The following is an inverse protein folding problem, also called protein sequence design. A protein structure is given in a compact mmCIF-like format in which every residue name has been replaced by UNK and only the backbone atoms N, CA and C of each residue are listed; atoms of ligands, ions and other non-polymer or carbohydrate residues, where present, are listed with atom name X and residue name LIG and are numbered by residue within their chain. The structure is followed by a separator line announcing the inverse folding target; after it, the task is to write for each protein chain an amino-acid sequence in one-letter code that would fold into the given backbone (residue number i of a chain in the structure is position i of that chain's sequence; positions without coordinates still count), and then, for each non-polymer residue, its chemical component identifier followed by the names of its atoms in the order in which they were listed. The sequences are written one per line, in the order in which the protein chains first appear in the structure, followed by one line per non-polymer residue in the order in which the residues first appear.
data_IF_504202859770
#
_entry.id   IF_504202859770
#
_cell.length_a   1.000
_cell.length_b   1.000
_cell.length_c   1.000
_cell.angle_alpha   90.00
_cell.angle_beta   90.00
_cell.angle_gamma   90.00
#
_symmetry.space_group_name_H-M   'P 1'
#
loop_
_entity.id
_entity.type
_entity.pdbx_description
1 polymer ?
#
# COMPACT_ATOMS: atom_id res chain seq x y z
N UNK A 1 -3.40 56.63 28.55
CA UNK A 1 -2.86 55.69 27.43
C UNK A 1 -2.96 54.37 27.68
N UNK A 2 -4.17 53.33 27.14
CA UNK A 2 -4.24 51.69 27.61
C UNK A 2 -3.10 51.01 26.88
N UNK A 3 -2.16 50.89 27.97
CA UNK A 3 -1.11 49.83 27.82
C UNK A 3 -1.52 48.76 26.94
N UNK A 4 -0.76 48.83 25.57
CA UNK A 4 -1.21 47.64 24.72
C UNK A 4 -0.54 46.68 25.21
N UNK A 5 -1.41 45.67 25.64
CA UNK A 5 -1.10 43.93 26.70
C UNK A 5 -0.25 43.10 24.97
N UNK A 6 0.78 43.22 24.75
CA UNK A 6 1.30 42.46 23.75
C UNK A 6 2.10 41.26 24.17
N UNK A 7 1.37 40.05 23.27
CA UNK A 7 1.35 38.26 23.81
C UNK A 7 2.73 38.08 22.17
N UNK A 8 3.94 37.60 23.26
CA UNK A 8 4.42 36.93 22.34
C UNK A 8 4.29 35.61 21.43
N UNK A 9 4.92 35.50 20.37
CA UNK A 9 4.00 34.71 18.98
C UNK A 9 4.35 33.39 20.15
N UNK A 10 5.41 32.67 20.80
CA UNK A 10 5.10 31.64 21.51
C UNK A 10 3.86 31.46 22.87
N UNK A 11 4.06 32.52 23.09
CA UNK A 11 2.17 32.82 24.20
C UNK A 11 0.92 32.06 23.06
N UNK A 12 0.98 33.27 22.26
CA UNK A 12 -0.01 33.08 21.29
C UNK A 12 -0.24 31.33 20.46
N UNK A 13 0.86 31.14 19.43
CA UNK A 13 0.84 29.30 19.86
C UNK A 13 0.30 28.73 20.78
N UNK A 14 0.78 28.80 21.81
CA UNK A 14 1.11 27.79 23.11
C UNK A 14 -0.63 28.02 23.59
N UNK A 15 -1.32 29.05 23.47
CA UNK A 15 -2.83 29.34 23.68
C UNK A 15 -3.68 28.39 22.40
N UNK A 16 -3.09 28.37 21.52
CA UNK A 16 -4.25 28.15 20.27
C UNK A 16 -4.20 26.58 20.21
N UNK A 17 -2.81 26.20 19.97
CA UNK A 17 -2.33 24.45 20.85
C UNK A 17 -3.67 24.30 21.63
N UNK A 18 -3.54 24.45 23.42
CA UNK A 18 -4.16 24.25 23.95
C UNK A 18 -5.92 24.28 23.47
N UNK A 19 -6.22 24.82 22.65
CA UNK A 19 -7.61 25.15 22.31
C UNK A 19 -7.82 23.42 21.35
N UNK A 20 -6.86 23.35 20.54
CA UNK A 20 -6.96 22.54 19.73
C UNK A 20 -7.08 21.00 20.75
N UNK A 21 -6.41 21.17 21.84
CA UNK A 21 -5.97 20.32 22.65
C UNK A 21 -7.27 19.45 23.93
N UNK A 22 -7.89 20.83 24.05
CA UNK A 22 -9.22 20.40 24.70
C UNK A 22 -10.47 20.39 23.70
N UNK A 23 -10.48 20.17 22.66
CA UNK A 23 -12.03 20.40 22.04
C UNK A 23 -11.69 18.56 21.40
N UNK A 24 -12.87 18.05 21.77
CA UNK A 24 -12.66 16.71 22.26
C UNK A 24 -13.47 16.12 20.88
N UNK A 25 -14.13 16.79 19.78
CA UNK A 25 -14.18 17.02 18.17
C UNK A 25 -12.81 16.78 17.18
N UNK A 26 -11.33 17.02 18.18
CA UNK A 26 -10.41 17.11 17.69
C UNK A 26 -9.46 16.17 17.57
N UNK A 27 -9.26 15.71 19.10
CA UNK A 27 -8.98 14.58 19.65
C UNK A 27 -9.00 13.17 18.63
N UNK A 28 -10.55 12.75 18.53
CA UNK A 28 -10.28 11.35 17.45
C UNK A 28 -11.30 11.64 16.57
N UNK A 29 -10.43 12.32 14.88
CA UNK A 29 -11.26 12.66 14.09
C UNK A 29 -11.13 11.46 12.72
N UNK A 30 -12.26 10.87 12.11
CA UNK A 30 -11.99 10.17 10.81
C UNK A 30 -11.76 11.48 9.67
N UNK A 31 -10.58 11.51 8.91
CA UNK A 31 -10.79 12.48 7.67
C UNK A 31 -10.19 11.36 6.18
N UNK A 32 -11.29 11.44 5.56
CA UNK A 32 -10.82 11.09 4.20
C UNK A 32 -9.79 11.87 3.36
N UNK A 33 -8.78 11.36 2.22
CA UNK A 33 -8.43 12.19 1.60
C UNK A 33 -7.26 10.95 0.79
N UNK A 34 -6.19 12.23 -0.16
CA UNK A 34 -5.66 11.46 -0.90
C UNK A 34 -4.29 11.49 -0.51
N UNK A 35 -3.17 10.71 -0.47
CA UNK A 35 -2.12 10.76 0.30
C UNK A 35 -1.23 11.51 -0.78
N UNK A 36 -0.62 12.10 -0.42
CA UNK A 36 0.42 12.88 -1.20
C UNK A 36 1.96 12.87 -0.59
N UNK A 37 3.35 13.10 -1.14
CA UNK A 37 4.35 13.60 -0.41
C UNK A 37 5.12 12.23 0.92
N UNK A 38 4.99 10.63 0.88
CA UNK A 38 4.78 10.16 1.16
C UNK A 38 6.07 10.10 1.82
N UNK A 39 6.87 10.13 3.04
CA UNK A 39 8.27 9.90 3.57
C UNK A 39 8.29 8.86 4.86
N UNK A 40 8.84 8.06 4.49
CA UNK A 40 8.78 6.65 5.42
C UNK A 40 10.31 7.31 6.08
N UNK A 41 10.44 7.69 7.13
CA UNK A 41 11.94 7.54 7.87
C UNK A 41 12.37 6.20 8.80
N UNK A 42 13.84 6.45 8.67
CA UNK A 42 14.65 5.10 9.13
C UNK A 42 14.19 4.85 10.11
N UNK A 43 13.34 5.55 11.22
CA UNK A 43 13.07 5.01 12.62
C UNK A 43 11.37 4.23 12.57
N UNK A 44 10.81 4.11 11.11
CA UNK A 44 9.57 3.60 11.14
C UNK A 44 8.42 4.62 11.29
N UNK A 45 8.94 6.03 11.37
CA UNK A 45 7.82 7.28 11.46
C UNK A 45 7.39 7.39 9.85
N UNK A 46 6.58 7.59 9.45
CA UNK A 46 5.83 7.69 8.06
C UNK A 46 5.03 9.26 8.49
N UNK A 47 5.69 10.40 7.37
CA UNK A 47 5.15 11.44 7.55
C UNK A 47 4.63 11.53 5.77
N UNK A 48 3.35 12.60 5.88
CA UNK A 48 2.73 12.61 4.61
C UNK A 48 1.48 13.65 4.65
N UNK A 49 1.31 13.73 3.79
CA UNK A 49 0.57 15.03 3.24
C UNK A 49 -1.21 14.43 2.74
N UNK A 50 -2.12 14.45 3.40
CA UNK A 50 -3.51 14.63 3.31
C UNK A 50 -4.18 15.84 2.54
N UNK A 51 -4.58 15.09 1.32
CA UNK A 51 -5.28 16.73 0.57
C UNK A 51 -6.14 16.04 0.32
N UNK A 52 -7.14 16.84 -0.62
CA UNK A 52 -8.40 17.02 -1.01
C UNK A 52 -8.58 18.01 -2.13
N UNK A 53 -9.83 18.09 -3.05
CA UNK A 53 -9.76 18.78 -4.01
C UNK A 53 -9.30 20.46 -3.48
N UNK A 54 -9.45 20.86 -2.60
CA UNK A 54 -9.57 22.38 -1.96
C UNK A 54 -7.89 22.38 -1.01
N UNK A 55 -8.04 21.62 0.06
CA UNK A 55 -6.79 22.00 1.14
C UNK A 55 -6.32 20.81 1.26
N UNK A 56 -4.85 20.55 2.05
CA UNK A 56 -3.59 20.14 2.27
C UNK A 56 -3.31 20.08 3.57
N UNK A 57 -2.98 19.35 4.16
CA UNK A 57 -2.82 18.58 6.06
C UNK A 57 -1.52 18.06 5.81
N UNK A 58 -0.39 18.55 6.39
CA UNK A 58 0.59 17.72 7.20
C UNK A 58 0.10 16.36 8.29
N UNK A 59 0.73 15.52 7.76
CA UNK A 59 -0.03 14.52 8.82
C UNK A 59 1.30 13.47 9.40
N UNK A 60 1.44 13.02 10.45
CA UNK A 60 2.73 12.31 11.03
C UNK A 60 1.84 10.99 11.54
N UNK A 61 2.27 10.02 11.21
CA UNK A 61 1.62 8.58 12.21
C UNK A 61 2.62 7.68 12.61
N UNK A 62 3.32 7.48 13.97
CA UNK A 62 4.59 7.14 15.08
C UNK A 62 4.66 5.56 14.52
N UNK A 63 5.80 5.41 14.67
CA UNK A 63 6.30 3.67 14.75
C UNK A 63 4.94 2.67 14.98
N UNK A 64 4.92 2.99 16.15
CA UNK A 64 4.04 2.35 16.86
C UNK A 64 2.77 2.29 16.07
N UNK A 65 2.02 2.94 15.66
CA UNK A 65 0.84 2.69 14.46
C UNK A 65 1.34 2.51 13.37
N UNK A 66 2.34 2.65 12.80
CA UNK A 66 2.59 2.72 11.35
C UNK A 66 3.24 0.76 11.34
N UNK A 67 3.84 0.63 12.11
CA UNK A 67 4.06 -1.29 12.20
C UNK A 67 2.51 -1.78 12.61
N UNK A 68 1.56 -1.49 12.58
CA UNK A 68 0.22 -2.15 12.37
C UNK A 68 -0.34 -2.18 11.32
N UNK A 69 0.19 -0.88 10.32
CA UNK A 69 -0.24 -0.76 8.87
C UNK A 69 -0.43 -2.49 8.06
N UNK A 70 -1.57 -2.56 7.57
CA UNK A 70 -1.82 -4.08 6.75
C UNK A 70 -1.15 -3.87 5.26
N UNK A 71 -0.87 -2.52 4.97
CA UNK A 71 -0.77 -2.11 3.24
C UNK A 71 0.61 -1.06 3.78
N UNK A 72 0.77 -1.31 2.96
CA UNK A 72 2.64 0.02 2.01
C UNK A 72 1.96 1.70 1.62
N UNK A 73 1.48 2.64 2.60
CA UNK A 73 0.82 3.77 1.97
C UNK A 73 1.92 4.43 0.91
N UNK A 74 1.26 5.18 -0.41
CA UNK A 74 2.30 5.20 -1.36
C UNK A 74 1.39 6.53 -1.79
N UNK A 75 2.05 7.06 -2.62
CA UNK A 75 1.74 8.66 -3.17
C UNK A 75 0.49 8.51 -4.27
N UNK A 76 -0.51 9.14 -4.16
CA UNK A 76 -2.33 9.05 -5.04
C UNK A 76 -2.90 7.91 -4.27
N UNK A 77 -2.69 7.34 -3.22
CA UNK A 77 -3.62 6.40 -2.64
C UNK A 77 -4.81 7.60 -2.04
N UNK A 78 -6.30 7.19 -2.05
CA UNK A 78 -7.19 7.38 -0.78
C UNK A 78 -7.26 6.64 -0.14
N UNK A 79 -7.53 7.08 1.46
CA UNK A 79 -7.35 6.54 2.33
C UNK A 79 -8.14 7.40 3.48
N UNK A 80 -8.91 6.65 4.39
CA UNK A 80 -9.72 7.03 5.67
C UNK A 80 -8.23 7.14 6.60
N UNK A 81 -8.04 8.28 7.06
CA UNK A 81 -7.21 8.17 8.42
C UNK A 81 -7.57 8.67 9.88
N UNK A 82 -7.76 8.11 11.00
CA UNK A 82 -7.97 8.20 12.28
C UNK A 82 -6.75 9.23 12.53
N UNK A 83 -7.65 10.16 13.41
CA UNK A 83 -6.41 10.69 14.71
C UNK A 83 -6.68 12.07 15.57
N UNK A 84 -5.51 12.29 15.93
CA UNK A 84 -6.14 13.62 16.33
C UNK A 84 -5.64 15.01 16.06
N UNK A 85 -6.11 16.17 15.78
CA UNK A 85 -5.46 17.31 15.07
C UNK A 85 -4.58 17.98 16.44
N UNK A 86 -3.54 18.35 16.39
CA UNK A 86 -2.89 19.36 17.17
C UNK A 86 -2.09 20.38 17.23
N UNK A 87 -1.69 21.34 17.32
CA UNK A 87 -0.67 22.26 16.77
C UNK A 87 1.04 22.07 16.95
N UNK A 88 1.79 21.34 15.79
CA UNK A 88 3.09 21.77 16.29
C UNK A 88 4.14 23.07 16.13
N UNK A 89 4.51 23.43 17.73
CA UNK A 89 4.48 24.73 18.24
C UNK A 89 5.32 25.28 17.01
N UNK A 90 6.88 24.50 17.14
CA UNK A 90 8.34 25.11 16.47
C UNK A 90 7.75 25.72 15.01
N UNK A 91 6.75 25.25 14.22
CA UNK A 91 6.40 26.03 13.41
C UNK A 91 5.24 26.64 13.29
N UNK A 92 4.51 26.71 14.38
CA UNK A 92 3.42 27.09 14.67
C UNK A 92 1.99 26.24 13.07
N UNK A 93 2.08 25.35 12.95
CA UNK A 93 1.17 24.82 11.61
C UNK A 93 0.46 23.72 12.64
N UNK A 94 -0.85 23.76 12.42
CA UNK A 94 -1.38 22.31 13.08
C UNK A 94 -1.26 20.94 11.45
N UNK A 95 -1.20 20.15 12.89
CA UNK A 95 -0.95 18.68 11.72
C UNK A 95 -1.78 17.54 12.56
N UNK A 96 -2.20 16.53 11.62
CA UNK A 96 -3.02 15.38 12.15
C UNK A 96 -1.75 14.36 12.66
N UNK A 97 -1.93 14.03 14.02
CA UNK A 97 -1.27 12.74 14.56
C UNK A 97 -2.01 11.70 14.07
N UNK A 98 -1.85 10.43 12.77
CA UNK A 98 -2.76 9.46 12.77
C UNK A 98 -2.54 8.44 13.56
N UNK A 99 -3.66 8.07 13.89
CA UNK A 99 -3.28 6.50 15.42
C UNK A 99 -3.67 5.21 14.09
N UNK A 100 -4.75 5.46 13.18
CA UNK A 100 -5.08 4.55 11.89
C UNK A 100 -5.14 5.28 10.75
N UNK A 101 -4.73 3.87 9.71
CA UNK A 101 -5.28 3.79 8.57
C UNK A 101 -5.44 3.09 7.29
N UNK A 102 -6.67 3.47 6.91
CA UNK A 102 -7.24 2.45 5.85
C UNK A 102 -7.18 2.76 4.49
N UNK A 103 -7.12 2.25 3.70
CA UNK A 103 -7.70 2.40 1.91
C UNK A 103 -9.17 2.76 1.87
N UNK A 104 -9.24 3.45 1.54
CA UNK A 104 -10.74 4.22 0.74
C UNK A 104 -10.69 3.31 -0.25
N UNK A 105 -12.42 2.63 -0.36
CA UNK A 105 -12.82 1.48 -1.32
C UNK A 105 -12.38 -0.09 -0.91
N UNK A 106 -11.25 -0.37 0.13
CA UNK A 106 -11.01 -1.53 0.42
C UNK A 106 -12.64 -2.41 1.16
N UNK A 107 -13.00 -1.15 2.32
CA UNK A 107 -14.06 -1.40 3.03
C UNK A 107 -15.46 -2.34 1.44
N UNK A 108 -16.02 -1.56 0.72
CA UNK A 108 -16.62 -2.19 -0.40
C UNK A 108 -16.18 -3.19 -1.27
N UNK A 109 -14.76 -3.16 -1.82
CA UNK A 109 -14.36 -4.42 -2.09
C UNK A 109 -14.12 -5.72 -1.33
N UNK A 110 -13.74 -5.69 -0.04
CA UNK A 110 -13.61 -6.34 1.06
C UNK A 110 -15.63 -6.91 1.02
N UNK A 111 -16.33 -6.23 1.36
CA UNK A 111 -17.54 -6.64 1.37
C UNK A 111 -18.17 -7.58 0.30
N UNK A 112 -17.97 -6.57 -0.94
CA UNK A 112 -18.07 -7.33 -2.49
C UNK A 112 -17.14 -8.84 -2.66
N UNK A 113 -16.04 -8.87 -2.36
CA UNK A 113 -15.16 -10.18 -1.96
C UNK A 113 -15.79 -11.37 -1.38
N UNK A 114 -16.04 -10.80 -0.03
CA UNK A 114 -16.98 -11.72 0.99
C UNK A 114 -18.25 -12.72 0.87
N UNK A 115 -18.91 -11.09 -0.32
CA UNK A 115 -20.36 -11.74 -0.42
C UNK A 115 -19.99 -12.30 -1.55
N UNK A 116 -19.29 -12.23 -2.64
CA UNK A 116 -18.98 -13.43 -4.06
C UNK A 116 -18.37 -14.32 -3.09
N UNK A 117 -17.64 -14.71 -2.57
CA UNK A 117 -17.14 -15.77 -1.56
C UNK A 117 -18.18 -17.03 -1.10
N UNK A 118 -19.14 -15.83 0.20
CA UNK A 118 -20.23 -17.25 -0.23
C UNK A 118 -21.35 -17.06 -0.89
N UNK A 119 -21.50 -16.41 -1.90
CA UNK A 119 -21.88 -16.97 -3.12
C UNK A 119 -21.17 -17.88 -3.49
N UNK A 120 -20.14 -17.90 -3.91
CA UNK A 120 -19.49 -19.09 -4.13
C UNK A 120 -19.74 -20.47 -3.83
N UNK A 121 -19.43 -20.42 -2.38
CA UNK A 121 -19.45 -21.33 -1.39
C UNK A 121 -21.18 -22.01 -1.31
N UNK A 122 -21.83 -21.53 -1.59
CA UNK A 122 -22.88 -21.51 -1.46
C UNK A 122 -24.03 -22.31 -2.94
N UNK A 123 -22.91 -22.09 -3.86
CA UNK A 123 -22.97 -22.79 -5.41
C UNK A 123 -22.02 -23.56 -5.38
N UNK A 124 -21.36 -24.41 -4.71
CA UNK A 124 -20.73 -25.50 -4.31
C UNK A 124 -19.51 -25.10 -5.46
N UNK A 125 -19.16 -23.92 -5.98
CA UNK A 125 -17.95 -23.94 -7.13
C UNK A 125 -16.66 -24.16 -6.10
N UNK A 126 -16.63 -24.12 -5.13
CA UNK A 126 -15.44 -24.41 -4.20
C UNK A 126 -15.38 -24.99 -3.68
N UNK A 127 -15.57 -26.55 -3.86
CA UNK A 127 -14.98 -27.93 -3.99
C UNK A 127 -13.76 -27.53 -3.58
N UNK A 128 -13.20 -27.42 -2.03
CA UNK A 128 -11.72 -27.82 -1.72
C UNK A 128 -11.37 -30.08 -1.71
N UNK A 129 -11.02 -29.58 -3.11
CA UNK A 129 -10.70 -31.28 -3.25
C UNK A 129 -10.65 -32.33 -4.22
N UNK A 130 -10.78 -31.35 -5.61
CA UNK A 130 -11.04 -32.68 -6.76
C UNK A 130 -9.75 -32.60 -7.17
N UNK A 131 -8.67 -33.80 -6.34
CA UNK A 131 -7.38 -34.37 -7.26
C UNK A 131 -8.18 -34.75 -8.10
N UNK A 132 -8.13 -34.22 -9.67
CA UNK A 132 -8.33 -35.20 -10.93
C UNK A 132 -6.92 -36.25 -10.92
N UNK A 133 -7.47 -37.19 -10.99
CA UNK A 133 -6.21 -38.65 -11.56
C UNK A 133 -5.81 -38.17 -12.48
N UNK A 134 -4.81 -37.76 -13.04
CA UNK A 134 -4.31 -37.52 -14.49
C UNK A 134 -4.76 -38.58 -15.03
N UNK A 135 -5.23 -38.67 -16.08
CA UNK A 135 -5.44 -40.02 -17.00
C UNK A 135 -4.09 -40.51 -17.72
N UNK A 136 -3.95 -41.69 -17.28
CA UNK A 136 -2.72 -42.59 -17.47
C UNK A 136 -2.68 -42.39 -18.65
N UNK A 137 -1.72 -42.13 -19.10
CA UNK A 137 -1.23 -42.42 -20.28
C UNK A 137 -0.78 -43.85 -20.87
N UNK A 138 -1.79 -44.86 -21.20
CA UNK A 138 -1.73 -45.96 -21.79
C UNK A 138 -0.53 -45.97 -22.60
N UNK A 139 0.70 -46.52 -22.37
CA UNK A 139 1.51 -46.37 -23.49
C UNK A 139 1.08 -47.78 -23.97
N UNK A 140 0.70 -47.85 -25.16
CA UNK A 140 0.79 -49.25 -26.01
C UNK A 140 1.94 -49.71 -26.20
N UNK A 141 2.44 -50.75 -25.79
CA UNK A 141 3.52 -51.38 -26.53
C UNK A 141 3.07 -52.25 -28.05
N UNK A 142 4.49 -51.53 -28.51
CA UNK A 142 3.57 -52.18 -30.05
C UNK A 142 5.12 -52.22 -30.50
N UNK A 143 5.26 -53.29 -30.42
CA UNK A 143 6.71 -54.03 -31.08
C UNK A 143 6.82 -54.31 -32.42
N UNK A 144 7.81 -53.71 -32.86
CA UNK A 144 7.72 -54.01 -34.52
C UNK A 144 9.71 -53.62 -34.72
N UNK A 145 9.93 -54.98 -34.88
CA UNK A 145 11.64 -54.95 -35.43
C UNK A 145 12.04 -53.79 -36.48
N UNK A 146 13.04 -53.62 -36.46
CA UNK A 146 14.17 -54.06 -37.32
C UNK A 146 14.40 -53.05 -38.58
N UNK A 147 15.42 -52.21 -38.85
CA UNK A 147 16.46 -52.46 -39.66
C UNK A 147 17.63 -51.21 -39.29
N UNK A 148 18.36 -52.01 -39.50
CA UNK A 148 20.10 -51.12 -39.54
C UNK A 148 19.89 -50.53 -41.11
N UNK A 149 21.06 -49.58 -41.03
CA UNK A 149 21.75 -48.96 -42.21
C UNK A 149 22.53 -47.80 -41.20
N UNK A 150 23.46 -47.98 -41.19
CA UNK A 150 24.65 -46.50 -41.05
C UNK A 150 25.43 -46.48 -42.77
N UNK A 151 26.29 -45.61 -42.92
CA UNK A 151 26.58 -44.34 -42.59
C UNK A 151 27.16 -43.76 -43.86
N UNK A 152 27.21 -42.41 -43.82
CA UNK A 152 28.05 -41.62 -45.02
C UNK A 152 28.36 -40.30 -44.21
N UNK A 153 29.88 -40.24 -44.08
CA UNK A 153 30.26 -38.86 -43.36
C UNK A 153 29.81 -38.01 -44.84
N UNK A 154 30.20 -36.60 -44.61
CA UNK A 154 30.96 -35.55 -45.32
C UNK A 154 30.96 -34.20 -45.03
N UNK A 155 32.28 -33.80 -44.20
CA UNK A 155 33.02 -32.64 -44.83
C UNK A 155 32.31 -31.04 -44.11
N UNK A 156 32.39 -30.41 -43.32
CA UNK A 156 33.32 -28.54 -43.39
C UNK A 156 34.35 -28.34 -44.71
N UNK A 157 33.82 -27.27 -44.68
CA UNK A 157 35.10 -26.61 -43.82
C UNK A 157 34.20 -24.58 -43.85
N UNK A 158 34.92 -23.95 -42.95
CA UNK A 158 35.57 -22.93 -42.86
C UNK A 158 35.61 -21.93 -43.95
N UNK A 159 35.63 -20.52 -42.68
CA UNK A 159 36.33 -19.46 -43.13
C UNK A 159 35.83 -18.08 -42.31
N UNK A 160 36.30 -17.78 -41.39
CA UNK A 160 37.38 -16.59 -41.14
C UNK A 160 36.65 -15.14 -41.42
N UNK A 161 37.20 -14.45 -40.56
CA UNK A 161 37.10 -12.78 -40.44
C UNK A 161 36.73 -11.92 -40.94
N UNK A 162 36.25 -10.38 -40.03
CA UNK A 162 37.62 -9.68 -39.83
C UNK A 162 36.17 -8.50 -39.14
N UNK A 163 37.06 -8.08 -37.76
CA UNK A 163 36.80 -7.15 -36.95
C UNK A 163 38.21 -6.29 -37.90
N UNK A 164 38.19 -5.21 -37.96
CA UNK A 164 37.70 -3.95 -37.01
C UNK A 164 36.83 -2.58 -37.37
N UNK A 165 36.36 -1.67 -36.21
CA UNK A 165 36.53 -0.38 -35.89
C UNK A 165 35.36 0.05 -34.89
#
# INVERSE_FOLDING_TARGET
VSEAAYVTVSALTKYIKRKFDVDPHLEDIWIKGELSNVKIHTRGHIYFTLKDEHARMQAVMFQRQSSRLAFKPEDGMKVIVRGGISVYEPSGSYQLYAKEMQPDGVGALYLAYEELKKNLLAKGCLMTGISRPSPLFRLRSGSSRHRREQPSETSLPHSKEDTPL
#
